data_IF_248157062690
#
_entry.id   IF_248157062690
#
_cell.length_a   1.000
_cell.length_b   1.000
_cell.length_c   1.000
_cell.angle_alpha   90.00
_cell.angle_beta   90.00
_cell.angle_gamma   90.00
#
_symmetry.space_group_name_H-M   'P 1'
#
loop_
_entity.id
_entity.type
_entity.pdbx_description
1 polymer ?
#
# COMPACT_ATOMS: atom_id res chain seq x y z
N UNK A 1 -45.62 -30.30 5.31
CA UNK A 1 -44.61 -28.73 5.28
C UNK A 1 -43.27 -27.86 5.46
N UNK A 2 -42.31 -28.98 5.05
CA UNK A 2 -40.76 -28.26 5.57
C UNK A 2 -40.54 -26.97 5.12
N UNK A 3 -40.71 -26.20 6.23
CA UNK A 3 -40.39 -24.76 6.21
C UNK A 3 -38.44 -24.74 6.74
N UNK A 4 -38.85 -24.71 4.77
CA UNK A 4 -36.75 -24.51 4.73
C UNK A 4 -36.76 -22.75 5.11
N UNK A 5 -36.10 -22.27 6.17
CA UNK A 5 -35.22 -21.14 7.02
C UNK A 5 -34.23 -20.74 5.49
N UNK A 6 -34.02 -19.91 5.25
CA UNK A 6 -33.77 -19.05 4.25
C UNK A 6 -31.69 -18.62 4.94
N UNK A 7 -30.57 -19.91 4.91
CA UNK A 7 -29.55 -19.04 5.13
C UNK A 7 -29.27 -17.66 4.87
N UNK A 8 -29.42 -16.54 5.63
CA UNK A 8 -29.26 -15.38 5.15
C UNK A 8 -27.24 -15.85 5.18
N UNK A 9 -26.61 -15.84 3.86
CA UNK A 9 -25.19 -15.62 4.01
C UNK A 9 -25.01 -13.77 3.92
N UNK A 10 -24.16 -14.06 5.39
CA UNK A 10 -23.85 -12.36 5.73
C UNK A 10 -22.35 -12.66 4.32
N UNK A 11 -22.80 -11.75 3.40
CA UNK A 11 -21.62 -11.81 2.25
C UNK A 11 -20.61 -10.77 2.80
N UNK A 12 -19.93 -11.34 3.60
CA UNK A 12 -19.02 -10.13 4.29
C UNK A 12 -18.25 -9.22 3.04
N UNK A 13 -18.24 -8.12 3.75
CA UNK A 13 -18.16 -7.06 2.02
C UNK A 13 -16.63 -7.08 2.40
N UNK A 14 -15.87 -6.17 1.57
CA UNK A 14 -14.19 -5.49 1.43
C UNK A 14 -14.36 -4.13 2.61
N UNK A 15 -13.82 -4.55 3.80
CA UNK A 15 -13.53 -3.28 4.71
C UNK A 15 -12.16 -2.70 4.75
N UNK A 16 -12.28 -1.12 4.97
CA UNK A 16 -11.03 -0.52 5.26
C UNK A 16 -10.84 -0.50 6.48
N UNK A 17 -9.59 -0.94 6.76
CA UNK A 17 -8.31 -0.68 7.85
C UNK A 17 -6.99 -0.22 7.75
N UNK A 18 -6.99 0.26 9.13
CA UNK A 18 -5.59 1.22 8.46
C UNK A 18 -4.61 1.32 9.18
N UNK A 19 -3.29 0.95 9.20
CA UNK A 19 -1.90 1.31 9.88
C UNK A 19 -1.39 2.96 9.01
N UNK A 20 -0.37 3.18 10.81
CA UNK A 20 0.08 4.52 10.64
C UNK A 20 1.40 4.19 9.88
N UNK A 21 1.92 5.19 9.18
CA UNK A 21 3.24 5.03 8.43
C UNK A 21 4.01 6.32 8.83
N UNK A 22 3.27 7.16 9.90
CA UNK A 22 3.84 8.43 10.28
C UNK A 22 5.45 7.98 10.76
N UNK A 23 6.30 8.50 11.06
CA UNK A 23 7.52 8.01 11.51
C UNK A 23 7.97 7.78 12.67
N UNK A 24 6.77 8.57 13.92
CA UNK A 24 7.11 8.40 15.33
C UNK A 24 6.17 7.04 15.44
N UNK A 25 5.37 6.23 14.73
CA UNK A 25 4.42 4.85 14.74
C UNK A 25 5.59 3.94 14.52
N UNK A 26 6.18 4.17 13.88
CA UNK A 26 7.47 3.17 12.89
C UNK A 26 8.73 3.07 13.86
N UNK A 27 9.02 2.00 14.18
CA UNK A 27 10.48 1.25 14.84
C UNK A 27 11.19 1.84 13.72
N UNK A 28 12.46 2.52 13.78
CA UNK A 28 13.53 2.33 13.31
C UNK A 28 14.25 0.87 13.14
N UNK A 29 14.70 0.37 12.22
CA UNK A 29 15.74 -0.30 11.50
C UNK A 29 16.94 -0.23 11.20
N UNK A 30 17.17 0.57 10.72
CA UNK A 30 18.45 1.20 10.07
C UNK A 30 18.13 2.67 9.99
N UNK A 31 19.48 3.51 9.84
CA UNK A 31 19.76 4.91 9.53
C UNK A 31 21.14 4.90 9.03
N UNK A 32 21.38 5.56 7.91
CA UNK A 32 22.54 6.00 7.38
C UNK A 32 22.42 7.33 6.89
N UNK A 33 23.55 8.39 7.88
CA UNK A 33 23.63 10.15 7.37
C UNK A 33 24.27 10.41 6.55
N UNK A 34 25.33 9.53 6.41
CA UNK A 34 26.94 10.00 5.36
C UNK A 34 26.90 8.82 4.72
N UNK A 35 27.39 9.03 2.78
CA UNK A 35 27.86 10.68 2.68
C UNK A 35 25.85 10.84 1.87
N UNK A 36 25.25 9.70 2.01
CA UNK A 36 23.69 9.69 1.31
C UNK A 36 22.49 9.34 2.13
N UNK A 37 21.82 10.25 2.70
CA UNK A 37 20.82 9.45 3.79
C UNK A 37 19.67 8.66 3.40
N UNK A 38 20.08 7.64 4.21
CA UNK A 38 18.87 6.48 4.01
C UNK A 38 18.26 6.07 5.17
N UNK A 39 17.12 5.44 5.32
CA UNK A 39 16.44 5.26 6.46
C UNK A 39 15.35 3.56 6.01
N UNK A 40 15.48 2.92 7.10
CA UNK A 40 14.27 2.15 7.14
C UNK A 40 13.75 1.62 8.05
N UNK A 41 12.51 1.80 8.45
CA UNK A 41 11.68 1.59 9.34
C UNK A 41 10.68 0.70 9.36
N UNK A 42 10.18 -0.03 10.73
CA UNK A 42 9.50 -0.99 11.03
C UNK A 42 8.04 -0.49 10.86
N UNK A 43 7.14 -0.62 10.70
CA UNK A 43 5.34 -0.13 10.65
C UNK A 43 4.86 -1.26 11.12
N UNK A 44 4.09 -0.75 11.92
CA UNK A 44 3.15 -2.33 12.65
C UNK A 44 2.18 -2.83 10.80
N UNK A 45 1.44 -3.79 11.23
CA UNK A 45 0.77 -4.31 10.18
C UNK A 45 -0.63 -5.07 10.18
N UNK A 46 -1.42 -6.15 9.66
CA UNK A 46 -2.77 -6.53 10.22
C UNK A 46 -2.57 -7.90 9.61
N UNK A 47 -3.03 -8.79 10.47
CA UNK A 47 -3.23 -10.43 10.27
C UNK A 47 -1.72 -11.01 9.57
N UNK A 48 -0.68 -10.80 10.52
CA UNK A 48 0.85 -11.20 10.71
C UNK A 48 1.59 -10.39 9.61
N UNK A 49 1.09 -9.81 9.09
CA UNK A 49 1.68 -8.35 8.00
C UNK A 49 2.23 -7.29 8.34
N UNK A 50 3.48 -7.21 8.07
CA UNK A 50 4.22 -5.94 8.56
C UNK A 50 4.45 -4.88 7.43
N UNK A 51 4.64 -3.90 7.78
CA UNK A 51 5.17 -2.53 6.37
C UNK A 51 6.26 -2.29 6.65
N UNK A 52 7.44 -1.77 6.07
CA UNK A 52 9.00 -1.33 6.24
C UNK A 52 9.16 -0.17 5.40
N UNK A 53 9.34 0.67 5.75
CA UNK A 53 8.99 1.96 4.99
C UNK A 53 10.78 1.97 4.85
N UNK A 54 11.21 2.63 3.69
CA UNK A 54 12.43 3.04 3.29
C UNK A 54 12.75 3.92 2.73
N UNK A 55 13.24 5.07 3.25
CA UNK A 55 13.23 6.49 2.38
C UNK A 55 15.24 6.30 2.09
N UNK A 56 15.13 6.58 0.49
CA UNK A 56 16.57 6.52 -0.05
C UNK A 56 16.40 7.55 -1.26
N UNK A 57 17.41 8.72 -0.75
CA UNK A 57 17.93 10.33 -1.73
C UNK A 57 16.54 10.18 -2.25
N UNK A 58 15.46 10.98 -1.19
CA UNK A 58 14.71 11.84 -1.02
C UNK A 58 13.14 10.96 -1.29
N UNK A 59 13.58 9.55 -1.50
CA UNK A 59 11.96 8.88 -2.24
C UNK A 59 11.72 7.54 -1.27
N UNK A 60 10.68 7.84 -1.06
CA UNK A 60 10.19 6.50 0.39
C UNK A 60 9.12 5.71 -0.60
N UNK A 61 9.35 4.37 -0.23
CA UNK A 61 8.89 3.21 -0.64
C UNK A 61 8.53 2.06 0.65
N UNK A 62 7.69 1.37 0.18
CA UNK A 62 7.15 0.24 0.82
C UNK A 62 7.52 -1.07 0.63
N UNK A 63 8.25 -1.72 1.63
CA UNK A 63 7.89 -3.12 1.48
C UNK A 63 7.10 -4.25 2.41
N UNK A 64 6.28 -4.61 1.97
CA UNK A 64 5.31 -5.27 2.24
C UNK A 64 6.06 -6.79 2.73
N UNK A 65 5.93 -6.61 3.82
CA UNK A 65 6.44 -8.45 4.58
C UNK A 65 5.22 -9.24 5.24
N UNK A 66 5.44 -10.05 4.38
CA UNK A 66 4.59 -10.87 4.81
C UNK A 66 4.23 -12.07 5.82
N UNK A 67 3.56 -13.00 6.68
CA UNK A 67 3.73 -13.21 7.74
C UNK A 67 4.71 -14.44 7.78
N UNK A 68 5.20 -15.25 6.63
CA UNK A 68 6.00 -15.76 6.93
C UNK A 68 7.21 -15.43 6.92
N UNK A 69 7.29 -13.93 6.78
CA UNK A 69 8.57 -12.83 6.72
C UNK A 69 9.34 -12.83 5.22
N UNK A 70 8.83 -13.24 4.26
CA UNK A 70 9.06 -12.64 2.87
C UNK A 70 8.33 -11.55 2.88
N UNK A 71 9.79 -11.33 2.04
CA UNK A 71 9.82 -9.56 1.62
C UNK A 71 9.14 -9.61 0.29
N UNK A 72 8.32 -8.66 0.35
CA UNK A 72 7.56 -7.85 -1.04
C UNK A 72 7.74 -6.28 -1.52
N UNK A 73 8.77 -6.08 -2.15
CA UNK A 73 8.97 -4.63 -2.28
C UNK A 73 7.56 -3.70 -3.43
N UNK A 74 7.20 -2.80 -3.39
CA UNK A 74 6.42 -2.43 -4.09
C UNK A 74 6.93 -0.77 -5.15
N UNK A 75 8.66 -1.15 -5.08
CA UNK A 75 9.10 0.03 -5.80
C UNK A 75 8.50 0.96 -6.08
N UNK A 76 7.76 1.72 -5.36
CA UNK A 76 7.36 3.00 -5.38
C UNK A 76 7.86 3.79 -6.49
N UNK A 77 9.20 4.38 -6.40
CA UNK A 77 9.88 4.84 -7.02
C UNK A 77 10.11 4.59 -8.30
N UNK A 78 9.66 3.64 -8.99
CA UNK A 78 9.83 3.06 -10.19
C UNK A 78 8.56 2.86 -10.95
N UNK A 79 7.71 2.22 -10.30
CA UNK A 79 6.34 2.07 -10.59
C UNK A 79 5.07 3.24 -10.54
N UNK A 80 5.17 4.04 -9.40
CA UNK A 80 4.28 4.87 -9.52
C UNK A 80 4.88 6.60 -9.69
N UNK A 81 6.39 6.98 -9.25
CA UNK A 81 6.95 8.17 -10.09
C UNK A 81 8.55 7.93 -9.49
N UNK A 82 9.42 8.20 -10.80
CA UNK A 82 11.00 8.27 -10.75
C UNK A 82 11.69 9.72 -9.38
N UNK A 83 10.31 10.30 -9.33
CA UNK A 83 10.59 11.83 -9.20
C UNK A 83 10.80 11.97 -7.44
N UNK A 84 11.27 12.71 -6.63
CA UNK A 84 11.01 13.22 -5.25
C UNK A 84 10.47 12.85 -4.50
N UNK A 85 9.59 12.12 -3.60
CA UNK A 85 8.66 11.64 -3.17
C UNK A 85 8.60 11.38 -1.92
N UNK A 86 7.40 11.48 -1.05
CA UNK A 86 6.92 10.72 0.44
C UNK A 86 5.84 10.36 0.24
N UNK A 87 5.60 9.33 1.22
CA UNK A 87 4.19 9.07 1.52
C UNK A 87 3.12 9.45 2.28
N UNK A 88 2.37 8.72 2.75
CA UNK A 88 1.07 9.86 3.48
C UNK A 88 1.31 9.01 4.65
N UNK A 89 0.40 9.48 5.80
CA UNK A 89 1.21 9.18 6.99
C UNK A 89 0.12 7.44 7.38
N UNK A 90 -0.99 6.96 6.19
CA UNK A 90 -1.76 5.98 6.35
C UNK A 90 -1.27 4.84 5.19
N UNK A 91 -1.32 3.64 5.82
CA UNK A 91 -1.50 2.51 4.84
C UNK A 91 -3.12 2.30 4.84
N UNK A 92 -3.88 2.14 3.81
CA UNK A 92 -5.20 1.48 3.52
C UNK A 92 -5.13 -0.03 3.46
N UNK A 93 -5.59 -1.04 4.58
CA UNK A 93 -5.70 -2.51 3.69
C UNK A 93 -7.15 -2.19 3.48
N UNK A 94 -7.37 -3.31 2.35
CA UNK A 94 -9.00 -3.85 1.98
C UNK A 94 -8.56 -5.50 2.87
N UNK A 95 -9.52 -5.83 3.21
CA UNK A 95 -9.75 -6.78 4.16
C UNK A 95 -10.72 -7.69 4.13
N UNK A 96 -10.96 -8.77 3.90
CA UNK A 96 -12.29 -9.20 4.27
C UNK A 96 -12.34 -10.02 5.75
N UNK A 97 -13.36 -10.66 6.10
CA UNK A 97 -13.90 -10.95 7.35
C UNK A 97 -14.35 -12.20 6.80
N UNK A 98 -13.94 -13.90 6.98
CA UNK A 98 -14.08 -15.07 7.00
C UNK A 98 -14.12 -15.46 8.29
N UNK A 99 -15.06 -16.66 8.60
CA UNK A 99 -14.91 -17.42 9.84
C UNK A 99 -14.27 -16.92 11.06
N UNK A 100 -13.79 -15.55 11.55
CA UNK A 100 -13.15 -15.29 12.54
C UNK A 100 -11.98 -14.44 12.26
N UNK A 101 -11.50 -14.81 11.12
CA UNK A 101 -10.20 -14.31 10.62
C UNK A 101 -9.92 -12.86 9.65
N UNK A 102 -9.44 -12.20 10.17
CA UNK A 102 -8.76 -11.27 9.00
C UNK A 102 -7.82 -11.68 7.72
N UNK A 103 -8.63 -11.52 6.38
CA UNK A 103 -7.66 -11.69 5.07
C UNK A 103 -7.74 -10.50 4.81
N UNK A 104 -6.47 -10.01 4.55
CA UNK A 104 -5.73 -8.89 3.60
C UNK A 104 -6.07 -8.82 1.97
N UNK A 105 -6.41 -8.50 1.60
CA UNK A 105 -6.71 -8.83 0.15
C UNK A 105 -5.77 -7.70 -1.04
N UNK A 106 -6.09 -6.51 -0.67
CA UNK A 106 -4.64 -4.87 -1.18
C UNK A 106 -4.47 -4.07 -0.14
N UNK A 107 -3.71 -3.36 -0.59
CA UNK A 107 -3.07 -2.26 0.35
C UNK A 107 -3.02 -1.36 -0.84
N UNK A 108 -3.68 -0.17 0.09
CA UNK A 108 -3.19 1.68 -0.22
C UNK A 108 -2.48 1.93 0.07
N UNK A 109 -1.57 3.06 -0.76
CA UNK A 109 -0.55 3.73 0.05
C UNK A 109 -0.68 4.75 -0.98
N UNK A 110 -0.55 6.11 -0.14
CA UNK A 110 -0.49 7.52 -0.83
C UNK A 110 1.08 8.02 -1.14
N UNK A 111 1.07 8.50 -1.96
CA UNK A 111 2.32 8.62 -2.79
C UNK A 111 2.75 9.72 -3.01
N UNK A 112 3.34 10.98 -2.44
CA UNK A 112 3.50 12.58 -2.75
C UNK A 112 4.22 12.52 -3.50
N UNK A 113 4.48 13.23 -4.71
CA UNK A 113 5.16 13.34 -5.76
C UNK A 113 5.56 14.94 -6.04
N UNK A 114 7.16 15.43 -6.07
CA UNK A 114 6.98 16.60 -6.64
C UNK A 114 7.55 16.31 -7.88
N UNK A 115 6.85 16.66 -8.90
CA UNK A 115 6.96 16.18 -10.08
C UNK A 115 7.59 17.62 -10.90
N UNK A 116 7.65 18.55 -10.48
CA UNK A 116 8.55 19.66 -10.68
C UNK A 116 9.43 20.25 -10.22
N UNK A 117 10.60 20.53 -10.37
CA UNK A 117 11.92 20.44 -9.23
C UNK A 117 11.60 22.06 -9.31
N UNK A 118 11.43 23.02 -10.36
CA UNK A 118 11.55 24.55 -9.84
C UNK A 118 10.50 24.77 -8.76
N UNK A 119 9.51 24.09 -8.30
CA UNK A 119 8.26 24.28 -7.74
C UNK A 119 8.37 23.32 -6.83
N UNK A 120 9.38 23.10 -5.87
CA UNK A 120 8.77 22.28 -4.72
C UNK A 120 7.61 22.12 -3.73
N UNK A 121 7.07 23.01 -3.69
CA UNK A 121 5.62 22.86 -3.42
C UNK A 121 4.53 22.30 -4.12
N UNK A 122 4.40 22.42 -5.58
CA UNK A 122 3.67 21.87 -6.33
C UNK A 122 3.52 20.20 -6.20
N UNK A 123 3.17 19.49 -4.93
CA UNK A 123 3.38 18.34 -5.07
C UNK A 123 1.65 17.55 -5.62
N UNK A 124 1.98 16.59 -5.88
CA UNK A 124 0.84 15.33 -7.10
C UNK A 124 0.81 14.29 -6.28
N UNK A 125 -0.50 14.24 -4.77
CA UNK A 125 -0.73 12.82 -4.13
C UNK A 125 -1.31 11.84 -5.19
N UNK A 126 -0.65 10.73 -5.55
CA UNK A 126 -1.02 9.73 -5.86
C UNK A 126 -1.65 8.27 -5.08
N UNK A 127 -2.51 7.91 -5.46
CA UNK A 127 -2.34 6.51 -4.79
C UNK A 127 -2.13 5.63 -5.51
N UNK A 128 -0.87 4.48 -4.74
CA UNK A 128 -0.81 3.07 -5.14
C UNK A 128 -1.25 2.41 -4.80
N UNK A 129 -1.67 1.20 -5.72
CA UNK A 129 -2.61 0.10 -5.33
C UNK A 129 -1.99 -0.79 -5.20
N UNK A 130 -1.75 -1.82 -4.64
CA UNK A 130 -1.44 -3.34 -4.27
C UNK A 130 -2.27 -4.53 -4.45
N UNK A 131 -2.05 -5.42 -4.67
CA UNK A 131 -2.93 -6.73 -4.77
C UNK A 131 -1.94 -7.49 -3.57
N UNK A 132 -2.90 -8.43 -2.82
CA UNK A 132 -1.96 -9.36 -1.68
C UNK A 132 -2.60 -10.43 -2.07
N UNK A 133 -2.20 -11.45 -3.09
CA UNK A 133 -2.61 -12.98 -3.44
C UNK A 133 -1.47 -14.04 -2.99
N UNK A 134 -1.75 -14.68 -2.94
CA UNK A 134 -1.16 -16.11 -2.70
C UNK A 134 0.24 -15.69 -3.75
N UNK A 135 -0.01 -15.88 -4.81
CA UNK A 135 0.78 -16.21 -5.75
C UNK A 135 1.94 -14.81 -5.73
N UNK A 136 1.23 -13.42 -5.69
CA UNK A 136 2.30 -12.09 -5.71
C UNK A 136 1.49 -11.25 -4.83
N UNK A 137 2.47 -10.50 -4.67
CA UNK A 137 2.30 -8.94 -3.66
C UNK A 137 2.95 -7.52 -4.45
N UNK A 138 2.30 -7.03 -5.09
CA UNK A 138 2.80 -5.98 -6.02
C UNK A 138 1.73 -5.07 -6.35
N UNK A 139 2.39 -3.66 -6.81
CA UNK A 139 1.67 -2.70 -7.52
C UNK A 139 0.86 -3.20 -8.57
N UNK A 140 -0.88 -2.69 -9.03
CA UNK A 140 -1.34 -3.16 -10.05
C UNK A 140 -1.70 -2.07 -10.65
N UNK A 141 -2.23 -0.56 -9.63
CA UNK A 141 -2.94 0.75 -10.51
C UNK A 141 -2.37 1.67 -9.73
N UNK A 142 -2.00 2.70 -10.52
CA UNK A 142 -1.38 3.73 -10.26
C UNK A 142 -2.90 4.89 -10.02
N UNK A 143 -3.40 5.32 -8.95
CA UNK A 143 -5.06 6.31 -9.15
C UNK A 143 -4.21 7.68 -8.97
N UNK A 144 -5.12 8.49 -9.78
CA UNK A 144 -4.15 9.71 -10.02
C UNK A 144 -4.87 11.31 -9.29
N UNK A 145 -4.26 11.95 -8.53
CA UNK A 145 -5.15 13.05 -7.69
C UNK A 145 -6.52 13.49 -8.44
N UNK A 146 -7.98 13.49 -7.10
CA UNK A 146 -8.96 13.85 -8.03
C UNK A 146 -9.90 13.98 -6.40
N UNK A 147 -10.81 14.13 -6.95
CA UNK A 147 -11.83 14.39 -5.61
C UNK A 147 -12.44 12.76 -5.23
N UNK A 148 -12.57 12.08 -6.40
CA UNK A 148 -12.67 10.81 -6.47
C UNK A 148 -11.83 9.55 -5.99
N UNK A 149 -10.36 10.26 -5.66
CA UNK A 149 -9.51 9.14 -6.24
C UNK A 149 -9.48 7.91 -5.05
N UNK A 150 -9.78 8.74 -3.36
CA UNK A 150 -10.13 7.49 -2.89
C UNK A 150 -10.90 6.52 -2.79
N UNK A 151 -12.35 6.86 -3.51
CA UNK A 151 -13.54 5.68 -3.86
C UNK A 151 -12.11 4.78 -5.30
N UNK A 152 -12.27 5.52 -6.28
CA UNK A 152 -11.57 4.79 -7.21
C UNK A 152 -10.25 3.80 -7.01
N UNK A 153 -9.22 4.50 -5.94
CA UNK A 153 -8.82 3.52 -5.22
C UNK A 153 -8.94 2.06 -4.91
N UNK A 154 -10.27 2.18 -3.83
CA UNK A 154 -10.86 1.16 -3.32
C UNK A 154 -11.29 0.39 -4.51
N UNK A 155 -12.59 0.80 -5.22
CA UNK A 155 -12.67 0.22 -6.38
C UNK A 155 -11.55 -0.79 -7.19
N UNK A 156 -10.55 -0.17 -7.27
CA UNK A 156 -9.47 -0.95 -8.31
C UNK A 156 -8.87 -1.34 -7.33
N UNK A 157 -8.67 -1.77 -5.93
CA UNK A 157 -8.07 -2.65 -4.89
C UNK A 157 -8.86 -3.87 -4.58
N UNK A 158 -10.52 -3.47 -5.00
CA UNK A 158 -11.01 -4.61 -4.47
C UNK A 158 -11.48 -5.26 -5.56
N UNK A 159 -11.40 -5.01 -7.07
CA UNK A 159 -11.10 -5.52 -7.82
C UNK A 159 -9.23 -6.24 -8.62
N UNK A 160 -8.68 -5.84 -7.74
CA UNK A 160 -6.95 -6.32 -8.06
C UNK A 160 -6.40 -7.71 -8.05
N UNK A 161 -7.35 -8.68 -7.43
CA UNK A 161 -6.34 -9.99 -7.38
C UNK A 161 -6.27 -10.74 -8.66
N UNK A 162 -6.72 -10.26 -9.79
CA UNK A 162 -6.30 -11.19 -10.93
C UNK A 162 -5.66 -9.98 -12.03
N UNK A 163 -5.20 -8.45 -11.45
CA UNK A 163 -4.64 -7.57 -12.38
C UNK A 163 -3.19 -8.27 -12.27
N UNK A 164 -2.73 -8.18 -13.68
CA UNK A 164 -1.10 -8.02 -13.97
C UNK A 164 -0.35 -6.49 -13.00
N UNK A 165 0.82 -7.41 -12.34
CA UNK A 165 1.63 -6.46 -11.68
C UNK A 165 1.74 -5.56 -12.94
N UNK A 166 1.97 -3.94 -12.32
CA UNK A 166 2.92 -2.98 -13.27
C UNK A 166 4.53 -3.52 -12.80
N UNK A 167 5.03 -2.84 -14.08
CA UNK A 167 6.09 -3.00 -14.34
C UNK A 167 6.59 -1.46 -13.69
N UNK A 168 8.11 -1.79 -13.61
CA UNK A 168 9.01 -0.21 -13.50
C UNK A 168 8.87 0.33 -14.83
N UNK A 169 8.46 1.76 -14.55
CA UNK A 169 8.78 2.85 -15.67
C UNK A 169 10.59 2.26 -15.88
N UNK A 170 10.54 2.56 -17.67
CA UNK A 170 12.11 2.47 -18.06
C UNK A 170 12.94 3.61 -17.42
N UNK A 171 14.15 3.74 -17.04
CA UNK A 171 15.06 4.62 -16.86
C UNK A 171 14.97 6.07 -17.32
#
# INVERSE_FOLDING_TARGET
MCCTLPLNAVAGGIESVYTDLAPERCRTIEVEEDPMPRSLQRCPGIAGYTLHVADEDLRQTVTVISPNGKKHPLDLWQVITTAFSSLGDKAEWRIIREKGRIIPVALIVRVNANEDPENPNRVRSYLAVAKLTQESICVTDKIAPGATANQEARNAADASAHKPCMQASPP
#
